data_IF_206999856411
#
_entry.id   IF_206999856411
#
_cell.length_a   1.000
_cell.length_b   1.000
_cell.length_c   1.000
_cell.angle_alpha   90.00
_cell.angle_beta   90.00
_cell.angle_gamma   90.00
#
_symmetry.space_group_name_H-M   'P 1'
#
loop_
_entity.id
_entity.type
_entity.pdbx_description
1 polymer ?
#
# COMPACT_ATOMS: atom_id res chain seq x y z
N UNK A 1 -14.50 18.81 -2.26
CA UNK A 1 -14.64 17.31 -2.53
C UNK A 1 -14.18 16.26 -1.64
N UNK A 2 -12.61 16.28 -1.18
CA UNK A 2 -12.09 15.46 -0.07
C UNK A 2 -12.58 16.31 1.15
N UNK A 3 -11.78 17.87 1.15
CA UNK A 3 -11.97 18.56 2.04
C UNK A 3 -12.75 18.41 3.21
N UNK A 4 -14.01 18.51 2.97
CA UNK A 4 -15.04 18.35 3.56
C UNK A 4 -15.40 16.74 4.21
N UNK A 5 -15.10 15.43 3.98
CA UNK A 5 -15.12 14.24 4.52
C UNK A 5 -13.61 14.10 5.62
N UNK A 6 -12.75 14.88 5.34
CA UNK A 6 -11.35 15.21 6.59
C UNK A 6 -12.08 15.39 7.64
N UNK A 7 -11.70 15.00 8.87
CA UNK A 7 -12.42 15.15 10.21
C UNK A 7 -12.21 16.88 10.65
N UNK A 8 -13.15 17.50 11.09
CA UNK A 8 -13.07 19.27 10.84
C UNK A 8 -12.09 19.80 12.00
N UNK A 9 -11.51 19.06 12.66
CA UNK A 9 -10.11 19.56 13.16
C UNK A 9 -9.09 19.53 12.35
N UNK A 10 -8.90 19.01 11.28
CA UNK A 10 -7.72 19.20 10.29
C UNK A 10 -8.39 19.78 8.64
N UNK A 11 -9.83 20.45 8.85
CA UNK A 11 -10.12 21.28 7.50
C UNK A 11 -9.60 22.75 7.80
N UNK A 12 -8.86 23.00 8.60
CA UNK A 12 -8.14 24.10 8.59
C UNK A 12 -6.50 23.75 8.11
N UNK A 13 -6.12 22.78 8.75
CA UNK A 13 -4.66 22.48 8.16
C UNK A 13 -4.61 22.68 6.84
N UNK A 14 -3.18 23.00 7.00
CA UNK A 14 -2.28 23.16 5.57
C UNK A 14 -1.96 22.14 5.24
N UNK A 15 -2.09 21.19 4.08
CA UNK A 15 -1.83 19.48 3.62
C UNK A 15 -0.45 20.19 2.95
N UNK A 16 0.83 19.49 3.25
CA UNK A 16 1.86 19.56 2.51
C UNK A 16 1.82 17.99 1.63
N UNK A 17 2.77 18.20 0.46
CA UNK A 17 3.39 16.92 -0.23
C UNK A 17 3.96 16.02 1.12
N UNK A 18 4.13 14.48 0.82
CA UNK A 18 4.92 13.82 1.64
C UNK A 18 6.02 13.15 0.94
N UNK A 19 5.27 12.58 -0.68
CA UNK A 19 5.80 11.98 -1.35
C UNK A 19 4.97 11.43 -2.75
N UNK A 20 5.88 11.86 -3.87
CA UNK A 20 5.07 11.61 -5.71
C UNK A 20 6.47 10.62 -5.86
N UNK A 21 5.50 9.73 -6.45
CA UNK A 21 5.96 8.53 -7.32
C UNK A 21 6.88 8.94 -8.61
N UNK A 22 6.00 10.43 -8.84
CA UNK A 22 6.90 10.88 -10.36
C UNK A 22 7.91 11.57 -10.12
N UNK A 23 7.98 12.26 -8.34
CA UNK A 23 9.21 13.18 -8.29
C UNK A 23 10.45 12.75 -7.26
N UNK A 24 9.83 11.36 -6.53
CA UNK A 24 10.95 10.91 -5.85
C UNK A 24 11.08 9.78 -6.07
N UNK A 25 10.61 9.23 -7.20
CA UNK A 25 10.93 7.49 -7.65
C UNK A 25 9.56 6.89 -7.33
N UNK A 26 10.25 5.53 -7.71
CA UNK A 26 9.50 4.48 -7.45
C UNK A 26 9.48 3.38 -6.22
N UNK A 27 10.54 3.63 -5.37
CA UNK A 27 10.92 2.76 -4.30
C UNK A 27 10.21 2.53 -3.24
N UNK A 28 9.85 1.27 -2.74
CA UNK A 28 8.97 1.24 -1.95
C UNK A 28 9.78 1.49 -0.37
N UNK A 29 10.90 1.45 -0.20
CA UNK A 29 12.13 1.65 0.80
C UNK A 29 11.78 3.01 0.49
N UNK A 30 11.92 4.54 -0.59
CA UNK A 30 11.85 5.45 -0.23
C UNK A 30 10.59 6.05 0.46
N UNK A 31 9.69 5.58 -0.17
CA UNK A 31 7.95 5.60 0.26
C UNK A 31 8.36 5.25 1.63
N UNK A 32 8.37 4.56 2.33
CA UNK A 32 8.46 4.20 4.07
C UNK A 32 9.38 5.03 4.66
N UNK A 33 10.77 5.82 4.06
CA UNK A 33 11.14 7.01 4.27
C UNK A 33 10.33 8.38 4.59
N UNK A 34 9.80 8.55 3.49
CA UNK A 34 9.42 9.98 3.50
C UNK A 34 7.79 9.96 4.70
N UNK A 35 7.36 8.78 4.81
CA UNK A 35 5.90 8.31 5.62
C UNK A 35 6.05 7.93 6.90
N UNK A 36 7.39 7.46 7.33
CA UNK A 36 7.36 6.84 8.14
C UNK A 36 7.19 7.92 9.50
N UNK A 37 6.67 7.88 10.69
CA UNK A 37 6.32 8.74 11.37
C UNK A 37 5.43 10.18 11.31
N UNK A 38 4.93 9.98 10.14
CA UNK A 38 4.33 11.25 9.77
C UNK A 38 2.46 10.50 9.66
N UNK A 39 1.68 11.48 9.80
CA UNK A 39 0.37 11.72 10.13
C UNK A 39 -0.65 12.49 10.65
N UNK A 40 -1.99 12.99 10.70
CA UNK A 40 -2.96 12.30 9.78
C UNK A 40 -2.27 12.62 8.49
N UNK A 41 -2.26 11.58 7.07
CA UNK A 41 -2.38 11.72 5.70
C UNK A 41 -3.32 11.02 4.69
N UNK A 42 -3.20 11.77 3.74
CA UNK A 42 -4.34 11.23 2.43
C UNK A 42 -3.62 10.39 1.51
N UNK A 43 -3.67 9.38 1.30
CA UNK A 43 -2.99 8.66 0.37
C UNK A 43 -3.91 8.92 -1.51
N UNK A 44 -2.97 9.18 -2.23
CA UNK A 44 -4.32 9.40 -3.32
C UNK A 44 -2.95 8.19 -4.67
N UNK A 45 -3.64 7.87 -5.00
CA UNK A 45 -3.14 6.51 -6.02
C UNK A 45 -3.82 6.83 -7.66
N UNK A 46 -3.04 6.44 -8.64
CA UNK A 46 -3.35 6.58 -10.29
C UNK A 46 -3.21 5.55 -10.92
N UNK A 47 -3.74 4.71 -11.06
CA UNK A 47 -3.27 3.70 -11.62
C UNK A 47 -3.49 3.54 -13.70
N UNK A 48 -2.67 2.51 -14.03
CA UNK A 48 -2.41 2.63 -15.41
C UNK A 48 -3.72 2.73 -16.45
N UNK A 49 -4.97 2.61 -15.80
CA UNK A 49 -6.32 3.31 -16.40
C UNK A 49 -6.94 4.14 -16.15
N UNK A 50 -6.45 5.09 -15.41
CA UNK A 50 -6.57 6.47 -15.02
C UNK A 50 -7.64 6.36 -13.90
N UNK A 51 -8.08 5.47 -13.35
CA UNK A 51 -8.06 5.56 -12.42
C UNK A 51 -7.85 6.03 -10.93
N UNK A 52 -8.49 6.92 -10.28
CA UNK A 52 -8.01 7.78 -9.21
C UNK A 52 -8.77 7.42 -8.25
N UNK A 53 -8.25 7.08 -7.21
CA UNK A 53 -8.41 6.56 -5.50
C UNK A 53 -7.44 6.73 -4.46
N UNK A 54 -7.98 6.29 -3.19
CA UNK A 54 -7.39 6.47 -2.24
C UNK A 54 -7.85 6.27 -0.48
N UNK A 55 -7.32 7.00 -0.01
CA UNK A 55 -7.60 6.96 1.23
C UNK A 55 -7.10 7.94 2.26
N UNK A 56 -7.88 8.19 3.23
CA UNK A 56 -7.83 8.81 4.81
C UNK A 56 -6.61 8.03 5.78
N UNK A 57 -5.96 8.31 5.96
CA UNK A 57 -5.10 7.68 7.62
C UNK A 57 -5.08 8.23 8.30
N UNK A 58 -6.12 8.19 9.41
CA UNK A 58 -6.14 8.98 10.68
C UNK A 58 -4.68 9.36 11.81
N UNK A 59 -3.92 7.97 11.67
CA UNK A 59 -2.91 8.02 12.32
C UNK A 59 -1.50 8.25 11.89
N UNK A 60 -0.38 8.59 12.65
CA UNK A 60 0.60 8.38 12.11
C UNK A 60 1.25 6.89 11.58
N UNK A 61 1.96 6.91 10.86
CA UNK A 61 2.40 5.59 9.88
C UNK A 61 3.72 4.86 11.00
N UNK A 62 3.30 3.91 11.55
CA UNK A 62 4.82 3.45 12.80
C UNK A 62 4.49 2.11 12.38
N UNK A 63 5.75 1.12 12.31
CA UNK A 63 6.43 0.09 11.85
C UNK A 63 5.26 -0.61 13.26
N UNK A 64 4.52 -1.92 12.70
CA UNK A 64 4.07 -2.35 14.09
C UNK A 64 2.98 -3.50 13.17
N UNK A 65 3.31 -4.69 13.96
CA UNK A 65 2.71 -6.17 13.83
C UNK A 65 1.10 -6.19 14.12
N UNK A 66 0.97 -5.04 14.66
CA UNK A 66 -0.84 -4.57 15.13
C UNK A 66 -1.72 -3.66 13.96
N UNK A 67 -2.69 -3.66 13.71
CA UNK A 67 -3.32 -2.82 13.21
C UNK A 67 -3.57 -1.32 13.81
N UNK A 68 -3.47 -0.37 13.38
CA UNK A 68 -3.70 0.99 14.18
C UNK A 68 -4.71 1.83 13.64
N UNK A 69 -4.97 2.61 13.69
CA UNK A 69 -5.74 3.94 13.67
C UNK A 69 -7.53 3.67 13.88
N UNK A 70 -8.06 4.47 13.24
CA UNK A 70 -9.67 4.86 14.03
C UNK A 70 -10.66 4.96 13.34
N UNK A 71 -11.87 4.88 13.28
CA UNK A 71 -13.44 5.47 12.79
C UNK A 71 -13.46 6.27 11.40
N UNK A 72 -12.14 7.39 12.06
CA UNK A 72 -11.72 8.16 10.89
C UNK A 72 -11.14 8.07 9.62
N UNK A 73 -10.47 6.59 9.62
CA UNK A 73 -9.79 6.41 8.64
C UNK A 73 -11.12 5.91 7.25
N UNK A 74 -10.79 6.20 6.25
CA UNK A 74 -11.92 6.15 5.27
C UNK A 74 -11.16 5.73 3.75
N UNK A 75 -11.49 5.18 3.00
CA UNK A 75 -11.64 4.98 1.66
C UNK A 75 -12.12 5.80 0.21
N UNK A 76 -11.31 6.04 -0.72
CA UNK A 76 -12.04 6.95 -1.08
C UNK A 76 -12.32 6.66 -3.57
N UNK A 77 -13.04 6.75 -3.96
CA UNK A 77 -12.98 7.07 -5.48
C UNK A 77 -12.79 8.48 -5.99
N UNK A 78 -12.02 8.91 -6.90
CA UNK A 78 -12.16 10.25 -7.05
C UNK A 78 -12.10 9.99 -8.89
N UNK A 79 -12.22 9.08 -9.26
CA UNK A 79 -12.04 8.94 -11.23
C UNK A 79 -12.44 7.61 -11.53
N UNK A 80 -12.90 7.22 -12.06
CA UNK A 80 -14.23 7.52 -13.08
C UNK A 80 -15.59 8.08 -12.51
N UNK A 81 -15.46 7.95 -10.90
CA UNK A 81 -16.97 7.99 -10.37
C UNK A 81 -16.13 8.84 -8.19
N UNK A 82 -16.75 9.39 -8.23
CA UNK A 82 -16.69 10.04 -6.76
C UNK A 82 -17.76 9.05 -5.75
N UNK A 83 -16.83 8.59 -5.08
CA UNK A 83 -17.13 8.17 -3.75
C UNK A 83 -16.67 7.65 -2.96
N UNK A 84 -16.96 7.81 -1.57
CA UNK A 84 -15.87 7.74 -0.02
C UNK A 84 -17.38 6.54 0.39
N UNK A 85 -16.25 6.04 1.46
CA UNK A 85 -16.56 4.52 2.10
C UNK A 85 -15.79 5.07 3.33
N UNK A 86 -16.83 4.99 4.32
CA UNK A 86 -16.60 4.80 5.46
C UNK A 86 -16.86 3.35 6.41
N UNK A 87 -15.57 3.04 7.61
CA UNK A 87 -15.80 2.03 8.22
C UNK A 87 -17.10 1.50 8.29
N UNK A 88 -17.04 0.46 8.34
CA UNK A 88 -18.64 -0.11 8.55
C UNK A 88 -18.65 -0.42 10.47
N UNK A 89 -17.58 -0.26 10.80
CA UNK A 89 -17.90 -1.01 12.53
C UNK A 89 -17.64 -2.71 12.47
N UNK A 90 -17.26 -3.26 11.06
CA UNK A 90 -16.91 -4.99 11.44
C UNK A 90 -16.08 -4.99 12.03
N UNK A 91 -14.83 -4.54 11.93
CA UNK A 91 -13.64 -4.47 12.52
C UNK A 91 -12.79 -3.57 12.77
N UNK A 92 -11.51 -3.73 13.59
CA UNK A 92 -10.66 -2.27 14.22
C UNK A 92 -9.40 -2.27 13.20
N UNK A 93 -9.46 -3.05 11.91
CA UNK A 93 -8.32 -2.91 10.99
C UNK A 93 -8.39 -1.79 9.93
N UNK A 94 -7.99 -0.88 10.57
CA UNK A 94 -8.06 0.34 9.43
C UNK A 94 -6.67 0.86 8.86
N UNK A 95 -5.50 0.69 9.54
CA UNK A 95 -4.27 0.74 8.84
C UNK A 95 -3.23 -0.36 9.27
N UNK A 96 -2.92 -0.94 8.17
CA UNK A 96 -1.51 -1.56 8.82
C UNK A 96 -0.23 -1.48 7.59
N UNK A 97 0.93 -1.50 8.62
CA UNK A 97 2.53 -0.88 8.77
C UNK A 97 3.56 -1.55 8.81
N UNK A 98 3.44 -2.71 8.36
CA UNK A 98 5.17 -3.33 8.82
C UNK A 98 6.02 -3.93 7.92
N UNK A 99 7.07 -3.06 7.87
CA UNK A 99 8.13 -3.34 6.88
C UNK A 99 9.72 -3.68 8.06
N UNK A 100 10.11 -4.36 7.42
CA UNK A 100 11.52 -4.66 8.14
C UNK A 100 11.62 -5.85 8.93
N UNK A 101 10.67 -6.98 8.86
CA UNK A 101 10.40 -8.13 9.19
C UNK A 101 11.75 -8.84 8.48
N UNK A 102 12.97 -9.03 9.02
CA UNK A 102 13.89 -9.52 8.57
C UNK A 102 13.31 -11.13 8.04
N UNK A 103 12.87 -11.34 6.96
CA UNK A 103 13.15 -13.26 6.73
C UNK A 103 14.71 -13.27 7.45
N UNK A 104 14.61 -13.88 8.37
CA UNK A 104 16.39 -14.96 8.81
C UNK A 104 16.48 -15.39 7.75
N UNK A 105 17.79 -15.31 7.24
CA UNK A 105 18.68 -15.78 6.29
C UNK A 105 18.96 -17.25 7.38
N UNK A 106 18.22 -18.51 6.80
CA UNK A 106 18.70 -19.19 7.29
C UNK A 106 17.66 -20.66 7.17
N UNK A 107 17.93 -21.09 5.90
CA UNK A 107 17.41 -23.21 5.55
C UNK A 107 15.74 -23.03 5.86
N UNK A 108 14.92 -22.74 6.16
CA UNK A 108 13.93 -22.75 6.12
C UNK A 108 12.66 -21.77 5.90
N UNK A 109 12.30 -21.19 5.05
CA UNK A 109 11.30 -20.44 4.89
C UNK A 109 9.89 -21.34 4.65
N UNK A 110 9.44 -21.01 6.46
CA UNK A 110 7.74 -21.17 6.42
C UNK A 110 7.51 -19.46 6.17
N UNK A 111 6.44 -19.76 4.69
CA UNK A 111 5.48 -19.03 4.51
C UNK A 111 5.24 -18.51 5.35
N UNK A 112 5.03 -17.92 6.07
CA UNK A 112 3.58 -16.85 6.58
C UNK A 112 2.92 -16.28 5.42
N UNK A 113 1.80 -16.60 5.09
CA UNK A 113 1.03 -16.99 3.88
C UNK A 113 0.42 -14.70 4.59
N UNK A 114 0.38 -14.31 3.45
CA UNK A 114 0.03 -12.42 2.88
C UNK A 114 -0.99 -12.35 4.39
N UNK A 115 -0.97 -11.23 4.83
CA UNK A 115 -1.99 -10.66 5.72
C UNK A 115 -2.97 -10.79 4.56
N UNK A 116 -2.70 -10.14 3.20
CA UNK A 116 -3.82 -10.38 2.25
C UNK A 116 -4.52 -11.04 2.05
N UNK A 117 -3.86 -12.65 2.32
CA UNK A 117 -4.67 -13.51 1.57
C UNK A 117 -5.56 -14.11 2.65
N UNK A 118 -5.65 -13.50 4.29
CA UNK A 118 -6.12 -13.79 5.69
C UNK A 118 -7.40 -13.17 5.80
N UNK A 119 -7.65 -11.53 5.39
CA UNK A 119 -8.47 -10.12 6.04
C UNK A 119 -9.06 -10.41 4.42
N UNK A 120 -10.44 -10.34 4.44
CA UNK A 120 -11.55 -9.86 3.42
C UNK A 120 -11.56 -8.47 3.49
N UNK A 121 -11.12 -7.59 4.64
CA UNK A 121 -11.25 -6.17 4.27
C UNK A 121 -9.72 -6.10 3.77
N UNK A 122 -8.50 -6.26 3.53
CA UNK A 122 -7.30 -6.33 2.12
C UNK A 122 -7.76 -6.49 0.80
N UNK A 123 -9.10 -7.79 1.12
CA UNK A 123 -9.44 -7.96 -0.39
C UNK A 123 -10.27 -7.05 -0.83
N UNK A 124 -10.62 -5.98 -0.14
CA UNK A 124 -12.06 -4.99 -1.08
C UNK A 124 -11.51 -4.00 -1.15
N UNK A 125 -9.86 -3.56 -0.96
CA UNK A 125 -9.26 -2.99 -1.93
C UNK A 125 -8.82 -3.44 -3.40
N UNK A 126 -8.48 -4.05 -3.28
CA UNK A 126 -8.31 -5.24 -4.54
C UNK A 126 -9.61 -5.52 -5.72
N UNK A 127 -10.88 -5.54 -4.52
CA UNK A 127 -11.77 -5.46 -5.13
C UNK A 127 -12.51 -4.58 -5.76
N UNK A 128 -12.28 -3.42 -5.15
CA UNK A 128 -12.78 -2.35 -5.46
C UNK A 128 -12.33 -1.54 -7.14
N UNK A 129 -11.10 -2.47 -7.24
CA UNK A 129 -10.07 -2.08 -8.70
C UNK A 129 -10.60 -2.53 -9.75
N UNK A 130 -11.57 -3.72 -9.23
CA UNK A 130 -12.35 -4.56 -10.45
C UNK A 130 -11.38 -5.59 -10.61
N UNK A 131 -10.28 -5.60 -10.12
CA UNK A 131 -8.82 -6.54 -10.23
C UNK A 131 -9.05 -7.69 -9.62
N UNK A 132 -9.08 -8.86 -10.12
CA UNK A 132 -9.16 -10.38 -9.36
C UNK A 132 -7.64 -10.38 -8.48
N UNK A 133 -8.07 -11.46 -7.76
CA UNK A 133 -7.24 -11.66 -6.34
C UNK A 133 -5.64 -12.08 -7.02
N UNK A 134 -4.13 -11.15 -7.41
CA UNK A 134 -2.91 -11.48 -8.12
C UNK A 134 -2.43 -10.48 -6.80
N UNK A 135 -1.86 -10.43 -5.88
CA UNK A 135 -0.88 -10.07 -4.97
C UNK A 135 0.50 -10.65 -5.64
N UNK A 136 0.78 -10.12 -6.87
CA UNK A 136 2.15 -9.97 -7.26
C UNK A 136 3.08 -8.85 -6.85
N UNK A 137 3.04 -9.02 -5.27
CA UNK A 137 4.29 -8.37 -4.88
C UNK A 137 5.78 -8.59 -5.66
N UNK A 138 6.01 -6.67 -5.98
CA UNK A 138 7.34 -6.64 -6.86
C UNK A 138 8.34 -7.90 -6.34
N UNK A 139 8.43 -8.83 -7.16
CA UNK A 139 9.46 -9.78 -7.11
C UNK A 139 10.61 -9.37 -7.92
N UNK A 140 11.47 -8.93 -7.15
CA UNK A 140 12.96 -7.94 -7.54
C UNK A 140 13.55 -9.69 -8.47
N UNK A 141 13.22 -9.28 -9.44
CA UNK A 141 13.94 -10.91 -10.72
C UNK A 141 13.69 -10.40 -12.24
N UNK A 142 13.32 -8.91 -13.09
CA UNK A 142 13.64 -9.11 -13.91
C UNK A 142 15.22 -8.26 -14.19
N UNK A 143 15.80 -9.39 -14.49
CA UNK A 143 17.11 -9.00 -15.76
C UNK A 143 17.37 -10.77 -15.81
N UNK A 144 17.31 -11.17 -16.65
CA UNK A 144 18.48 -11.76 -17.56
C UNK A 144 17.96 -12.38 -18.47
N UNK A 145 18.09 -11.93 -20.12
CA UNK A 145 17.52 -12.14 -21.30
C UNK A 145 18.36 -14.18 -22.06
N UNK A 146 17.63 -14.20 -22.20
CA UNK A 146 18.13 -15.72 -22.87
C UNK A 146 19.23 -15.22 -23.65
N UNK A 147 20.24 -16.61 -23.36
CA UNK A 147 21.14 -16.69 -24.44
C UNK A 147 21.55 -18.36 -24.66
N UNK A 148 21.63 -19.23 -25.52
CA UNK A 148 21.41 -20.31 -25.66
C UNK A 148 22.51 -21.16 -25.47
N UNK A 149 22.05 -22.33 -25.22
CA UNK A 149 23.09 -23.47 -24.53
C UNK A 149 24.54 -23.93 -25.81
N UNK A 150 25.66 -24.63 -25.11
CA UNK A 150 26.33 -25.60 -24.97
C UNK A 150 27.64 -25.56 -25.97
N UNK A 151 28.58 -26.11 -26.05
CA UNK A 151 29.30 -26.88 -25.52
C UNK A 151 30.56 -26.85 -24.69
N UNK A 152 30.78 -28.06 -24.21
CA UNK A 152 31.85 -28.13 -23.46
C UNK A 152 33.19 -28.98 -24.49
N UNK A 153 34.50 -28.20 -24.21
CA UNK A 153 35.98 -29.19 -24.25
C UNK A 153 36.94 -28.80 -23.35
N UNK A 154 37.30 -30.18 -23.07
CA UNK A 154 38.14 -30.60 -22.01
C UNK A 154 39.71 -29.81 -22.56
N UNK A 155 40.27 -30.31 -21.79
CA UNK A 155 41.87 -30.13 -21.11
C UNK A 155 42.10 -30.61 -19.88
#
# INVERSE_FOLDING_TARGET
>A
MINSVIPHRLQMSTWSPLFCSNVDGFSFQRLIFFVENKGPTVIIIKDSEKHVFGGFASHRWNASANFIGDEECFLFTLSPEFNIYLPTGYNKNFMYFNYGVHTMPSGMAQYHQSTLDRDPAAKAVLSLLARGPHSEGLRQGDSFAELPDHPQIQF
#
